data_IF_447513298201
#
_entry.id   IF_447513298201
#
_cell.length_a   1.000
_cell.length_b   1.000
_cell.length_c   1.000
_cell.angle_alpha   90.00
_cell.angle_beta   90.00
_cell.angle_gamma   90.00
#
_symmetry.space_group_name_H-M   'P 1'
#
loop_
_entity.id
_entity.type
_entity.pdbx_description
1 polymer ?
#
# COMPACT_ATOMS: atom_id res chain seq x y z
N UNK A 1 -1.63 8.36 -19.17
CA UNK A 1 -1.92 10.07 -18.36
C UNK A 1 -2.41 8.97 -16.98
N UNK A 2 -2.93 8.00 -16.77
CA UNK A 2 -2.79 7.25 -15.59
C UNK A 2 -2.00 7.31 -14.43
N UNK A 3 -0.85 6.63 -14.98
CA UNK A 3 0.12 6.56 -14.12
C UNK A 3 1.23 7.64 -13.64
N UNK A 4 1.06 8.60 -13.85
CA UNK A 4 1.44 10.10 -13.57
C UNK A 4 0.81 11.00 -12.79
N UNK A 5 -0.73 10.91 -12.37
CA UNK A 5 -1.45 11.07 -11.95
C UNK A 5 -1.72 10.35 -10.43
N UNK A 6 -1.48 9.32 -10.13
CA UNK A 6 -1.78 8.52 -9.44
C UNK A 6 -0.07 8.58 -8.40
N UNK A 7 1.05 8.28 -9.25
CA UNK A 7 2.02 8.65 -8.23
C UNK A 7 1.97 9.91 -7.94
N UNK A 8 2.32 10.92 -9.21
CA UNK A 8 2.45 12.19 -8.32
C UNK A 8 1.62 12.71 -7.49
N UNK A 9 0.41 12.30 -7.16
CA UNK A 9 -0.62 12.38 -5.74
C UNK A 9 -0.07 11.98 -4.49
N UNK A 10 0.47 10.68 -4.78
CA UNK A 10 1.58 10.27 -3.16
C UNK A 10 2.98 11.07 -2.94
N UNK A 11 3.39 11.49 -4.08
CA UNK A 11 4.77 12.50 -3.61
C UNK A 11 4.40 13.69 -3.40
N UNK A 12 3.57 14.52 -3.92
CA UNK A 12 3.41 15.89 -3.76
C UNK A 12 2.62 15.80 -2.34
N UNK A 13 1.59 15.20 -1.75
CA UNK A 13 0.77 15.26 -0.78
C UNK A 13 1.14 14.94 0.42
N UNK A 14 2.17 13.89 1.29
CA UNK A 14 2.82 14.48 1.89
C UNK A 14 3.91 15.71 2.29
N UNK A 15 4.63 16.15 1.03
CA UNK A 15 5.54 17.07 1.22
C UNK A 15 4.98 18.05 1.31
N UNK A 16 3.82 18.55 0.74
CA UNK A 16 2.87 20.16 1.65
C UNK A 16 2.31 19.90 2.41
N UNK A 17 1.66 18.80 2.60
CA UNK A 17 1.57 18.72 4.16
C UNK A 17 2.49 18.73 5.32
N UNK A 18 3.17 18.33 5.33
CA UNK A 18 4.35 18.59 6.27
C UNK A 18 5.21 20.29 6.15
N UNK A 19 5.03 20.70 4.89
CA UNK A 19 5.27 22.24 4.63
C UNK A 19 4.41 22.77 5.42
N UNK A 20 3.13 22.59 5.60
CA UNK A 20 2.03 23.52 5.88
C UNK A 20 1.92 23.38 7.47
N UNK A 21 2.11 22.01 7.70
CA UNK A 21 2.10 22.17 9.38
C UNK A 21 2.92 22.45 10.13
N UNK A 22 4.30 22.66 9.24
CA UNK A 22 5.35 22.81 9.91
C UNK A 22 5.34 24.41 9.87
N UNK A 23 4.85 25.48 9.15
CA UNK A 23 4.69 26.81 8.89
C UNK A 23 3.45 27.39 9.95
N UNK A 24 2.04 26.58 9.67
CA UNK A 24 0.82 27.36 9.81
C UNK A 24 -0.04 26.49 10.90
N UNK A 25 0.98 25.29 11.30
CA UNK A 25 0.61 24.46 12.23
C UNK A 25 -0.84 23.73 11.44
N UNK A 26 -1.20 22.60 12.60
CA UNK A 26 -1.99 21.54 11.96
C UNK A 26 -3.37 22.22 11.34
N UNK A 27 -3.95 23.18 11.99
CA UNK A 27 -5.01 24.06 11.47
C UNK A 27 -5.16 23.85 9.95
N UNK A 28 -4.22 24.68 9.28
CA UNK A 28 -4.03 24.85 7.62
C UNK A 28 -3.81 23.55 6.85
N UNK A 29 -3.30 22.16 7.69
CA UNK A 29 -3.04 20.86 7.04
C UNK A 29 -5.00 20.55 6.60
N UNK A 30 -5.67 21.15 7.91
CA UNK A 30 -7.56 20.62 7.45
C UNK A 30 -8.33 21.80 6.80
N UNK A 31 -7.68 22.72 6.24
CA UNK A 31 -8.36 23.45 6.19
C UNK A 31 -7.51 23.40 4.02
N UNK A 32 -6.95 22.90 3.95
CA UNK A 32 -5.58 22.55 2.36
C UNK A 32 -7.14 21.60 2.30
N UNK A 33 -6.47 20.29 2.98
CA UNK A 33 -7.10 19.51 2.81
C UNK A 33 -8.62 19.37 2.15
N UNK A 34 -9.75 20.38 3.25
CA UNK A 34 -11.34 20.77 2.87
C UNK A 34 -11.30 21.46 1.48
N UNK A 35 -10.38 22.18 1.16
CA UNK A 35 -10.01 23.04 0.32
C UNK A 35 -9.65 22.26 -1.41
N UNK A 36 -8.90 21.32 -0.89
CA UNK A 36 -9.20 20.48 -2.05
C UNK A 36 -9.59 19.03 -2.55
N UNK A 37 -10.87 19.18 -1.58
CA UNK A 37 -12.02 18.57 -1.94
C UNK A 37 -13.55 19.40 -2.71
N UNK A 38 -13.37 20.45 -2.10
CA UNK A 38 -13.96 21.70 -3.11
C UNK A 38 -13.59 21.54 -4.75
N UNK A 39 -12.19 21.62 -4.71
CA UNK A 39 -11.52 21.12 -5.98
C UNK A 39 -11.87 20.25 -6.84
N UNK A 40 -11.73 19.04 -6.13
CA UNK A 40 -12.29 18.10 -6.54
C UNK A 40 -14.00 17.93 -6.90
N UNK A 41 -14.49 17.87 -6.15
CA UNK A 41 -16.00 18.11 -6.59
C UNK A 41 -15.97 19.10 -7.48
N UNK A 42 -15.95 19.84 -7.80
CA UNK A 42 -15.92 21.03 -8.86
C UNK A 42 -15.29 20.29 -10.13
N UNK A 43 -14.27 19.67 -10.02
CA UNK A 43 -13.76 19.23 -11.41
C UNK A 43 -14.72 17.93 -11.77
N UNK A 44 -15.32 16.75 -10.50
CA UNK A 44 -16.44 16.09 -10.78
C UNK A 44 -17.67 16.31 -11.60
N UNK A 45 -18.27 17.64 -11.13
CA UNK A 45 -19.20 17.79 -11.86
C UNK A 45 -18.92 18.70 -12.94
N UNK A 46 -17.92 18.90 -13.49
CA UNK A 46 -17.49 19.17 -14.69
C UNK A 46 -17.23 18.48 -15.61
N UNK A 47 -16.90 17.22 -15.88
CA UNK A 47 -16.89 15.96 -15.94
C UNK A 47 -17.85 15.68 -16.99
N UNK A 48 -17.83 15.70 -18.35
CA UNK A 48 -19.05 14.90 -19.88
C UNK A 48 -19.75 13.73 -18.58
N UNK A 49 -20.70 13.55 -19.30
CA UNK A 49 -21.49 12.76 -18.56
C UNK A 49 -20.86 11.28 -19.61
N UNK A 50 -20.82 10.27 -19.30
CA UNK A 50 -20.63 8.82 -19.78
C UNK A 50 -21.27 8.57 -20.96
N UNK A 51 -20.45 8.44 -21.99
CA UNK A 51 -22.00 7.55 -22.64
C UNK A 51 -21.93 6.75 -22.39
N UNK A 52 -23.39 6.13 -23.29
CA UNK A 52 -23.99 4.90 -22.66
C UNK A 52 -23.65 4.22 -23.13
N UNK A 53 -23.20 2.64 -22.51
CA UNK A 53 -22.97 1.68 -23.51
C UNK A 53 -23.71 0.78 -24.47
N UNK A 54 -23.41 -0.10 -24.84
CA UNK A 54 -24.40 -1.17 -25.26
C UNK A 54 -24.86 -1.80 -23.83
N UNK A 55 -26.77 -2.48 -24.27
CA UNK A 55 -27.74 -2.76 -23.03
C UNK A 55 -26.35 -3.82 -22.62
N UNK A 56 -25.86 -4.67 -23.24
CA UNK A 56 -24.91 -5.63 -22.81
C UNK A 56 -23.98 -5.35 -21.66
N UNK A 57 -23.34 -4.23 -22.18
CA UNK A 57 -21.96 -3.47 -21.40
C UNK A 57 -22.58 -3.09 -20.37
N UNK A 58 -24.50 -2.18 -20.12
CA UNK A 58 -24.57 -1.92 -19.18
C UNK A 58 -25.05 -2.91 -18.32
N UNK A 59 -25.19 -3.75 -18.36
CA UNK A 59 -25.96 -5.10 -17.58
C UNK A 59 -24.74 -5.52 -16.97
N UNK A 60 -23.50 -5.44 -17.55
CA UNK A 60 -22.27 -5.68 -17.06
C UNK A 60 -21.68 -4.89 -16.08
N UNK A 61 -22.12 -4.01 -15.87
CA UNK A 61 -21.59 -2.67 -15.47
C UNK A 61 -23.10 -3.15 -14.25
N UNK A 62 -24.23 -3.28 -14.23
CA UNK A 62 -25.27 -3.44 -13.02
C UNK A 62 -24.74 -4.78 -12.51
N UNK A 63 -23.88 -5.74 -12.53
CA UNK A 63 -23.17 -6.37 -12.02
C UNK A 63 -22.71 -6.73 -10.92
N UNK A 64 -22.87 -7.48 -9.47
CA UNK A 64 -22.82 -6.70 -8.24
C UNK A 64 -21.26 -6.80 -8.00
N UNK A 65 -21.04 -6.89 -6.78
CA UNK A 65 -19.61 -7.01 -5.46
C UNK A 65 -19.29 -8.32 -6.23
N UNK A 66 -19.82 -9.00 -6.32
CA UNK A 66 -19.20 -10.46 -6.38
C UNK A 66 -18.53 -10.90 -7.82
N UNK A 67 -19.11 -10.00 -8.48
CA UNK A 67 -18.06 -10.31 -9.68
C UNK A 67 -16.74 -10.07 -9.66
N UNK A 68 -16.49 -8.91 -8.85
CA UNK A 68 -15.68 -8.56 -8.20
C UNK A 68 -14.67 -9.74 -7.58
N UNK A 69 -15.14 -10.33 -6.39
CA UNK A 69 -14.68 -11.21 -5.72
C UNK A 69 -14.48 -12.78 -7.03
N UNK A 70 -15.08 -13.05 -7.49
CA UNK A 70 -15.03 -14.04 -8.48
C UNK A 70 -13.59 -14.15 -9.45
N UNK A 71 -13.59 -12.85 -9.78
CA UNK A 71 -12.48 -12.27 -10.60
C UNK A 71 -11.42 -12.26 -10.06
N UNK A 72 -11.24 -11.82 -8.72
CA UNK A 72 -9.66 -12.02 -7.78
C UNK A 72 -9.79 -13.40 -7.68
N UNK A 73 -10.64 -14.53 -7.39
CA UNK A 73 -10.57 -15.97 -7.06
C UNK A 73 -9.99 -16.49 -8.36
N UNK A 74 -10.08 -16.01 -9.22
CA UNK A 74 -9.52 -16.36 -10.52
C UNK A 74 -8.13 -16.41 -10.80
N UNK A 75 -7.90 -15.09 -10.33
CA UNK A 75 -6.68 -14.73 -10.98
C UNK A 75 -5.24 -15.06 -9.53
N UNK A 76 -4.78 -15.78 -9.56
CA UNK A 76 -3.55 -16.67 -8.85
C UNK A 76 -2.91 -15.07 -8.10
N UNK A 77 -2.09 -14.72 -9.32
CA UNK A 77 -1.28 -12.94 -8.95
C UNK A 77 -2.07 -12.37 -7.85
N UNK A 78 -3.08 -12.10 -8.13
CA UNK A 78 -4.30 -11.30 -7.86
C UNK A 78 -4.22 -11.29 -6.20
N UNK A 79 -4.59 -12.78 -6.03
CA UNK A 79 -5.06 -13.14 -5.17
C UNK A 79 -3.89 -13.26 -3.96
N UNK A 80 -2.60 -13.50 -4.23
CA UNK A 80 -1.17 -13.44 -3.83
C UNK A 80 -0.73 -12.24 -3.27
N UNK A 81 -1.27 -11.33 -3.96
CA UNK A 81 -0.86 -9.57 -3.81
C UNK A 81 -2.18 -9.15 -2.91
N UNK A 82 -3.07 -9.59 -2.52
CA UNK A 82 -4.66 -9.35 -1.79
C UNK A 82 -3.95 -9.76 -0.47
N UNK A 83 -3.57 -11.20 -0.06
CA UNK A 83 -3.26 -11.62 0.98
C UNK A 83 -1.84 -10.74 1.11
N UNK A 84 -0.94 -10.91 0.68
CA UNK A 84 0.22 -9.86 1.06
C UNK A 84 -0.25 -8.76 1.16
N UNK A 85 -1.25 -8.01 1.41
CA UNK A 85 -1.52 -6.66 1.96
C UNK A 85 -2.17 -7.29 3.08
N UNK A 86 -2.99 -7.66 3.25
CA UNK A 86 -3.60 -8.35 4.26
C UNK A 86 -2.43 -8.74 5.48
N UNK A 87 -1.08 -9.86 5.04
CA UNK A 87 0.15 -9.59 5.73
C UNK A 87 0.35 -8.76 6.53
N UNK A 88 0.87 -7.77 5.63
CA UNK A 88 0.88 -6.31 6.00
C UNK A 88 0.30 -5.78 7.18
N UNK A 89 -0.69 -5.78 6.38
CA UNK A 89 -1.91 -5.05 7.57
C UNK A 89 -2.29 -5.43 8.82
N UNK A 90 -2.05 -6.83 9.13
CA UNK A 90 -2.17 -7.68 10.16
C UNK A 90 -1.04 -7.83 10.77
N UNK A 91 0.07 -8.18 10.63
CA UNK A 91 1.44 -8.38 11.45
C UNK A 91 2.32 -7.03 11.31
N UNK A 92 2.40 -5.48 10.67
CA UNK A 92 3.03 -4.72 10.26
C UNK A 92 2.72 -3.89 10.33
N UNK A 93 1.40 -2.75 10.23
CA UNK A 93 0.46 -1.89 10.52
C UNK A 93 0.27 -1.38 11.79
N UNK A 94 0.13 -2.86 12.49
CA UNK A 94 -0.25 -1.96 13.83
C UNK A 94 0.98 -1.78 15.27
N UNK A 95 2.06 -1.97 14.15
CA UNK A 95 3.53 -1.63 15.25
C UNK A 95 4.01 -0.09 14.75
N UNK A 96 3.70 0.42 13.56
CA UNK A 96 4.10 1.80 13.14
C UNK A 96 2.60 2.68 13.45
N UNK A 97 1.53 2.21 13.61
CA UNK A 97 0.29 3.28 13.53
C UNK A 97 -0.45 3.40 14.86
N UNK A 98 -0.57 1.70 15.27
CA UNK A 98 -1.23 1.76 16.77
C UNK A 98 -0.23 1.74 18.34
N UNK A 99 0.68 0.78 17.77
CA UNK A 99 1.46 0.57 18.92
C UNK A 99 2.78 1.72 19.08
N UNK A 100 2.70 3.00 18.01
CA UNK A 100 4.15 3.53 18.33
C UNK A 100 3.78 4.26 19.59
N UNK A 101 2.90 5.25 19.94
CA UNK A 101 2.88 5.88 20.76
C UNK A 101 3.66 5.21 22.22
N UNK A 102 2.70 3.83 22.53
CA UNK A 102 3.54 3.09 23.39
C UNK A 102 4.65 2.75 23.45
N UNK A 103 5.23 2.16 22.11
CA UNK A 103 6.64 2.19 22.21
C UNK A 103 7.48 3.45 22.25
N UNK A 104 7.06 4.05 22.11
CA UNK A 104 7.77 5.38 22.50
C UNK A 104 8.29 5.60 23.77
N UNK A 105 6.75 5.84 24.30
CA UNK A 105 7.01 5.61 26.00
C UNK A 105 7.39 4.84 26.81
N UNK A 106 6.76 3.84 26.47
CA UNK A 106 7.26 2.46 27.60
C UNK A 106 8.89 1.68 26.99
N UNK A 107 9.29 1.24 25.73
CA UNK A 107 10.35 0.57 25.53
C UNK A 107 11.55 1.56 25.09
N UNK A 108 11.54 2.88 24.42
CA UNK A 108 12.18 3.75 24.42
C UNK A 108 12.71 4.92 25.63
N UNK A 109 11.50 5.03 26.45
CA UNK A 109 11.57 5.81 27.48
C UNK A 109 11.41 7.47 26.78
N UNK A 110 11.20 7.65 25.76
CA UNK A 110 11.42 8.52 24.75
C UNK A 110 9.92 9.85 24.74
N UNK A 111 9.79 10.88 24.64
CA UNK A 111 8.62 11.69 24.69
C UNK A 111 7.98 12.18 23.32
N UNK A 112 7.19 13.00 22.76
CA UNK A 112 6.35 13.09 21.76
C UNK A 112 7.49 13.56 20.71
N UNK A 113 8.20 14.81 21.12
CA UNK A 113 8.88 14.96 19.85
C UNK A 113 9.96 14.15 19.45
N UNK A 114 10.26 12.90 20.02
CA UNK A 114 10.91 11.39 18.99
C UNK A 114 10.22 11.03 18.18
N UNK A 115 8.81 10.78 18.96
CA UNK A 115 7.59 10.26 18.12
C UNK A 115 7.08 11.25 16.77
N UNK A 116 7.14 12.37 16.77
CA UNK A 116 7.14 13.47 15.74
C UNK A 116 8.40 12.95 15.11
N UNK A 117 9.37 12.65 15.55
CA UNK A 117 10.24 12.11 14.44
C UNK A 117 10.44 11.19 13.79
N UNK A 118 10.41 10.11 14.47
CA UNK A 118 10.15 8.60 13.93
C UNK A 118 8.98 8.71 12.95
N UNK A 119 7.57 9.98 13.30
CA UNK A 119 6.39 9.94 11.64
C UNK A 119 7.53 10.85 11.29
N UNK A 120 7.66 11.32 10.85
CA UNK A 120 8.81 12.22 10.17
C UNK A 120 9.60 11.16 9.18
N UNK A 121 10.31 10.40 9.95
CA UNK A 121 10.97 9.49 8.82
C UNK A 121 10.28 8.31 8.44
N UNK A 122 9.37 7.83 8.43
CA UNK A 122 8.56 6.84 8.20
C UNK A 122 7.98 7.65 7.21
N UNK A 123 7.16 8.95 7.13
CA UNK A 123 6.66 9.15 5.86
C UNK A 123 7.65 9.92 4.69
N UNK A 124 8.58 10.20 5.17
CA UNK A 124 10.42 10.68 4.38
C UNK A 124 10.17 9.03 3.32
N UNK A 125 10.30 8.28 4.35
CA UNK A 125 10.51 6.94 3.70
C UNK A 125 9.57 6.50 2.81
N UNK A 126 8.38 6.58 3.48
CA UNK A 126 7.11 5.68 2.13
C UNK A 126 7.46 6.64 1.10
N UNK A 127 7.97 8.43 1.21
CA UNK A 127 7.85 9.31 -0.09
C UNK A 127 8.85 8.68 -1.13
N UNK A 128 9.61 8.09 -0.34
CA UNK A 128 10.94 7.23 -1.49
C UNK A 128 10.64 6.10 -2.32
N UNK A 129 9.88 5.22 -1.07
CA UNK A 129 9.38 4.40 -1.47
C UNK A 129 8.33 4.54 -2.45
N UNK A 130 7.65 5.51 -2.67
CA UNK A 130 7.01 5.83 -3.75
C UNK A 130 7.89 6.32 -4.76
N UNK A 131 8.88 7.31 -4.70
CA UNK A 131 9.41 7.39 -6.12
C UNK A 131 10.38 5.97 -6.59
N UNK A 132 10.80 5.43 -5.63
CA UNK A 132 11.96 4.13 -6.32
C UNK A 132 11.00 3.34 -6.91
N UNK A 133 9.45 2.54 -6.77
CA UNK A 133 8.89 2.22 -7.29
C UNK A 133 8.75 2.22 -9.07
N UNK A 134 8.94 3.58 -9.49
CA UNK A 134 9.08 4.30 -10.39
C UNK A 134 10.32 4.03 -11.66
N UNK A 135 11.35 3.56 -10.50
CA UNK A 135 12.39 2.56 -11.20
C UNK A 135 12.51 0.85 -11.67
N UNK A 136 11.32 0.43 -11.21
CA UNK A 136 11.13 -0.93 -10.96
C UNK A 136 10.29 -1.17 -12.19
N UNK A 137 11.40 -2.25 -13.30
CA UNK A 137 11.46 -2.81 -14.00
C UNK A 137 9.85 -3.48 -14.39
N UNK A 138 9.20 -3.84 -15.17
CA UNK A 138 7.87 -4.92 -15.48
C UNK A 138 8.11 -6.03 -14.87
N UNK A 139 8.92 -6.68 -15.32
CA UNK A 139 9.79 -7.91 -15.10
C UNK A 139 10.20 -8.30 -13.43
N UNK A 140 10.74 -7.36 -12.97
CA UNK A 140 10.65 -7.50 -11.57
C UNK A 140 10.43 -7.17 -10.70
N UNK A 141 9.21 -6.83 -11.05
CA UNK A 141 8.30 -6.43 -9.66
C UNK A 141 7.95 -7.07 -8.79
N UNK A 142 7.61 -8.73 -9.09
CA UNK A 142 7.91 -9.63 -8.10
C UNK A 142 9.56 -9.88 -7.59
N UNK A 143 10.38 -9.67 -7.76
CA UNK A 143 11.34 -9.99 -6.94
C UNK A 143 11.75 -8.91 -6.29
N UNK A 144 11.52 -7.57 -6.46
CA UNK A 144 11.86 -6.61 -5.64
C UNK A 144 10.64 -6.50 -4.87
N UNK A 145 9.82 -6.93 -4.53
CA UNK A 145 9.05 -7.29 -3.53
C UNK A 145 9.06 -8.06 -3.04
N UNK A 146 9.38 -9.28 -3.19
CA UNK A 146 10.27 -10.21 -2.39
C UNK A 146 11.27 -9.50 -1.18
N UNK A 147 12.57 -9.05 -1.83
CA UNK A 147 13.63 -8.37 -0.82
C UNK A 147 12.67 -7.02 0.17
N UNK A 148 11.53 -6.51 -0.39
CA UNK A 148 11.00 -5.48 0.09
C UNK A 148 10.06 -6.31 1.39
N UNK A 149 9.44 -7.63 0.92
CA UNK A 149 9.06 -8.31 1.99
C UNK A 149 10.33 -8.74 3.19
N UNK A 150 11.36 -9.00 2.61
CA UNK A 150 12.35 -9.38 3.63
C UNK A 150 13.03 -8.20 4.71
N UNK A 151 13.03 -7.21 3.95
CA UNK A 151 13.54 -6.02 4.56
C UNK A 151 12.23 -5.53 5.83
N UNK A 152 10.88 -5.92 5.64
CA UNK A 152 10.12 -5.18 6.25
C UNK A 152 10.32 -6.66 7.34
N UNK A 153 10.59 -7.75 7.13
CA UNK A 153 10.64 -8.46 8.52
C UNK A 153 11.92 -8.50 9.55
N UNK A 154 12.70 -7.85 8.87
CA UNK A 154 13.99 -7.95 9.01
C UNK A 154 13.57 -6.23 10.52
N UNK A 155 13.22 -5.30 9.25
CA UNK A 155 12.81 -3.94 9.62
C UNK A 155 12.18 -3.89 11.10
N UNK A 156 10.90 -4.99 10.92
CA UNK A 156 10.09 -5.23 12.67
C UNK A 156 10.98 -6.09 13.84
N UNK A 157 11.48 -6.85 13.00
CA UNK A 157 12.48 -7.49 13.95
C UNK A 157 13.61 -6.50 15.02
N UNK A 158 13.88 -5.40 14.41
CA UNK A 158 15.43 -4.80 14.56
C UNK A 158 14.35 -3.78 15.36
N UNK A 159 13.35 -3.55 15.59
CA UNK A 159 12.14 -2.26 16.18
C UNK A 159 12.03 -3.39 17.07
N UNK A 160 11.50 -5.02 17.29
CA UNK A 160 11.67 -5.51 18.49
C UNK A 160 12.63 -5.16 19.60
N UNK A 161 14.38 -5.56 19.10
CA UNK A 161 15.59 -5.62 19.34
C UNK A 161 16.19 -4.07 19.82
N UNK A 162 15.64 -2.98 19.51
CA UNK A 162 16.00 -1.74 19.89
C UNK A 162 15.34 -0.90 21.08
N UNK A 163 16.44 -0.72 21.29
CA UNK A 163 16.51 0.28 22.69
C UNK A 163 16.62 1.72 22.75
N UNK A 164 16.91 2.63 21.41
CA UNK A 164 17.44 3.60 20.70
C UNK A 164 16.80 4.23 19.75
N UNK A 165 16.85 5.92 20.11
CA UNK A 165 16.06 6.68 18.77
C UNK A 165 16.43 6.14 17.56
N UNK A 166 17.98 5.78 17.04
CA UNK A 166 18.60 5.97 15.57
C UNK A 166 18.10 4.58 15.36
N UNK A 167 18.46 3.29 16.09
CA UNK A 167 17.99 2.07 15.27
C UNK A 167 16.69 2.48 15.14
N UNK A 168 15.59 2.71 16.22
CA UNK A 168 13.89 2.39 15.46
C UNK A 168 13.77 3.34 14.50
N UNK A 169 14.83 4.38 14.28
CA UNK A 169 14.26 5.39 13.23
C UNK A 169 14.65 4.91 11.87
N UNK A 170 16.21 4.24 12.08
CA UNK A 170 16.44 3.31 10.86
C UNK A 170 15.89 2.43 10.56
N UNK A 171 15.30 1.22 11.04
CA UNK A 171 14.35 0.58 11.03
C UNK A 171 13.06 0.85 10.76
N UNK A 172 12.41 1.88 11.34
CA UNK A 172 11.14 2.66 10.42
C UNK A 172 11.27 3.07 9.19
N UNK A 173 12.08 3.94 8.71
CA UNK A 173 12.21 4.73 7.48
C UNK A 173 12.74 3.45 6.58
N UNK A 174 13.34 2.24 6.87
CA UNK A 174 13.36 1.01 5.86
C UNK A 174 12.13 0.17 5.84
N UNK A 175 11.36 -0.04 6.68
CA UNK A 175 10.31 -0.66 6.75
C UNK A 175 8.98 0.57 6.19
N UNK A 176 9.01 1.62 6.15
CA UNK A 176 8.09 2.62 5.11
C UNK A 176 8.68 2.65 3.83
N UNK A 177 9.80 2.82 3.45
CA UNK A 177 10.28 2.49 2.18
C UNK A 177 9.64 1.09 1.61
N UNK A 178 10.04 0.14 2.08
CA UNK A 178 9.63 -1.31 1.32
C UNK A 178 7.90 -1.29 1.53
N UNK A 179 7.06 -0.62 2.25
CA UNK A 179 5.89 -1.01 2.32
C UNK A 179 5.44 -0.01 1.00
N UNK A 180 5.77 1.29 1.49
CA UNK A 180 4.80 2.21 0.42
C UNK A 180 5.17 1.51 -1.15
N UNK A 181 6.82 1.30 -1.88
CA UNK A 181 7.26 0.02 -2.62
C UNK A 181 6.49 -0.77 -3.32
N UNK A 182 5.90 -1.64 -2.12
CA UNK A 182 5.01 -2.88 -2.40
C UNK A 182 3.48 -2.69 -2.46
N UNK A 183 2.73 -1.60 -1.93
CA UNK A 183 1.84 -1.16 -1.55
C UNK A 183 1.77 -0.45 -2.89
N UNK A 184 2.38 0.39 -3.97
CA UNK A 184 2.28 1.16 -4.99
C UNK A 184 2.61 -0.27 -5.83
N UNK A 185 3.79 -1.28 -5.86
CA UNK A 185 3.80 -2.40 -7.44
C UNK A 185 2.30 -3.24 -7.22
N UNK A 186 2.05 -3.38 -5.83
CA UNK A 186 0.47 -4.38 -5.94
C UNK A 186 -0.79 -3.44 -6.65
N UNK A 187 -1.21 -1.88 -6.45
CA UNK A 187 -1.96 -1.72 -6.89
C UNK A 187 -2.02 -1.37 -8.42
N UNK A 188 -0.27 -1.19 -9.00
CA UNK A 188 -0.01 -1.04 -10.39
C UNK A 188 -0.21 -2.32 -11.11
N UNK A 189 0.11 -3.56 -10.68
CA UNK A 189 0.49 -5.03 -10.87
C UNK A 189 -1.94 -5.11 -11.14
N UNK A 190 -2.10 -5.17 -9.98
CA UNK A 190 -3.68 -5.26 -9.98
C UNK A 190 -4.52 -4.71 -11.28
N UNK A 191 -4.36 -2.94 -10.67
CA UNK A 191 -4.71 -2.50 -12.78
C UNK A 191 -4.28 -2.91 -13.91
N UNK A 192 -3.37 -3.22 -14.15
CA UNK A 192 -2.56 -3.67 -15.33
C UNK A 192 -3.21 -4.96 -15.50
N UNK A 193 -3.76 -5.75 -14.52
CA UNK A 193 -4.18 -7.49 -14.79
C UNK A 193 -5.93 -6.79 -15.01
N UNK A 194 -6.27 -6.04 -14.26
CA UNK A 194 -7.77 -6.37 -14.16
C UNK A 194 -8.72 -5.31 -15.47
N UNK A 195 -9.42 -6.20 -15.80
CA UNK A 195 -10.09 -5.83 -17.17
C UNK A 195 -10.95 -4.35 -17.23
N UNK A 196 -10.73 -3.37 -17.44
CA UNK A 196 -11.53 -2.15 -17.37
C UNK A 196 -12.91 -2.09 -16.93
N UNK A 197 -13.61 -2.95 -17.00
CA UNK A 197 -15.02 -2.59 -16.77
C UNK A 197 -15.18 -3.38 -15.27
N UNK A 198 -14.05 -4.25 -14.99
CA UNK A 198 -13.86 -4.89 -13.29
C UNK A 198 -13.09 -4.03 -12.49
N UNK A 199 -11.83 -2.93 -13.09
CA UNK A 199 -10.37 -2.14 -12.37
C UNK A 199 -11.01 -1.52 -10.48
N UNK A 200 -12.28 -0.86 -10.73
CA UNK A 200 -13.23 -0.63 -9.67
C UNK A 200 -13.54 -1.26 -8.44
N UNK A 201 -14.10 -2.38 -9.08
CA UNK A 201 -14.61 -3.36 -8.13
C UNK A 201 -13.34 -4.55 -7.35
N UNK A 202 -12.03 -4.65 -8.32
CA UNK A 202 -11.20 -5.07 -7.92
C UNK A 202 -10.31 -4.74 -7.22
N UNK A 203 -10.15 -3.37 -7.31
CA UNK A 203 -9.92 -2.81 -6.83
C UNK A 203 -10.28 -2.06 -5.07
N UNK A 204 -11.78 -2.35 -5.41
CA UNK A 204 -12.26 -2.46 -3.91
C UNK A 204 -11.86 -3.29 -3.05
N UNK A 205 -11.76 -4.97 -3.85
CA UNK A 205 -11.52 -6.01 -2.66
C UNK A 205 -10.12 -5.76 -2.68
N UNK A 206 -8.87 -5.08 -3.44
CA UNK A 206 -7.89 -4.82 -2.32
C UNK A 206 -7.85 -3.66 -1.46
N UNK A 207 -8.84 -2.79 -1.86
CA UNK A 207 -8.96 -1.61 -0.61
C UNK A 207 -9.39 -2.46 0.90
N UNK A 208 -10.06 -3.27 0.51
CA UNK A 208 -10.93 -4.22 1.84
C UNK A 208 -9.77 -4.82 2.36
N UNK A 209 -9.31 -5.19 1.69
CA UNK A 209 -7.60 -6.12 2.67
C UNK A 209 -6.85 -5.45 3.16
N UNK A 210 -7.05 -4.01 2.94
CA UNK A 210 -6.22 -2.75 3.78
C UNK A 210 -7.50 -2.53 5.03
N UNK A 211 -8.31 -1.70 4.38
CA UNK A 211 -9.00 -0.95 5.33
C UNK A 211 -10.45 -2.15 5.91
N UNK A 212 -10.23 -3.19 5.68
CA UNK A 212 -11.24 -3.98 6.05
C UNK A 212 -10.85 -5.06 7.58
N UNK A 213 -9.02 -5.21 7.44
CA UNK A 213 -8.59 -5.86 8.53
C UNK A 213 -7.81 -4.75 9.34
N UNK A 214 -7.85 -3.35 8.98
CA UNK A 214 -6.99 -2.51 9.93
C UNK A 214 -7.62 -2.40 11.19
N UNK A 215 -9.20 -2.41 11.66
CA UNK A 215 -9.58 -2.53 12.84
C UNK A 215 -9.30 -3.56 13.57
N UNK A 216 -9.58 -4.98 13.04
CA UNK A 216 -9.37 -6.30 13.55
C UNK A 216 -7.44 -6.41 14.09
N UNK A 217 -6.50 -5.61 13.12
CA UNK A 217 -5.61 -5.62 13.21
C UNK A 217 -5.10 -4.89 14.55
N UNK A 218 -5.94 -3.68 14.37
CA UNK A 218 -5.40 -2.69 15.95
C UNK A 218 -6.39 -3.37 17.18
N UNK A 219 -6.87 -4.71 17.33
CA UNK A 219 -7.17 -4.64 17.85
C UNK A 219 -6.48 -5.87 18.34
N UNK A 220 -6.26 -6.76 17.61
CA UNK A 220 -6.22 -8.25 17.80
C UNK A 220 -4.15 -7.57 18.34
N UNK A 221 -3.43 -7.33 17.90
CA UNK A 221 -2.02 -7.50 18.30
C UNK A 221 -1.56 -6.61 18.88
N UNK A 222 -2.03 -5.06 19.42
CA UNK A 222 -1.91 -4.33 20.69
C UNK A 222 -2.59 -5.68 21.84
N UNK A 223 -3.74 -6.25 21.70
CA UNK A 223 -4.25 -7.11 22.80
C UNK A 223 -3.09 -8.39 23.21
N UNK A 224 -2.49 -8.73 22.28
CA UNK A 224 -1.62 -9.41 22.11
C UNK A 224 -0.29 -8.79 22.99
N UNK A 225 0.07 -7.85 22.59
CA UNK A 225 1.06 -6.70 23.16
C UNK A 225 1.08 -6.74 24.64
N UNK A 226 -0.39 -6.34 25.18
CA UNK A 226 -0.47 -6.44 26.50
C UNK A 226 0.07 -7.56 27.25
N UNK A 227 -0.40 -8.59 26.83
CA UNK A 227 -0.39 -9.83 27.50
C UNK A 227 0.89 -10.65 27.41
N UNK A 228 1.62 -10.63 26.09
CA UNK A 228 2.86 -11.46 26.27
C UNK A 228 4.33 -10.02 26.06
N UNK A 229 3.75 -8.76 25.86
CA UNK A 229 5.05 -8.03 26.22
C UNK A 229 4.75 -8.00 24.16
N UNK A 230 5.34 -6.35 24.23
CA UNK A 230 5.24 -5.23 23.01
C UNK A 230 6.32 -5.84 22.29
N UNK A 231 7.81 -6.27 22.97
CA UNK A 231 8.89 -7.04 21.92
C UNK A 231 8.83 -8.30 21.62
N UNK A 232 7.98 -8.90 22.31
CA UNK A 232 7.60 -10.54 21.92
C UNK A 232 6.69 -10.61 20.42
N UNK A 233 5.67 -9.95 21.48
CA UNK A 233 4.53 -9.27 19.79
C UNK A 233 5.17 -9.02 18.52
N UNK A 234 6.26 -8.25 18.43
CA UNK A 234 6.41 -7.81 17.89
C UNK A 234 7.68 -8.43 16.78
N UNK A 235 8.35 -9.21 17.60
CA UNK A 235 9.43 -10.91 17.34
C UNK A 235 8.23 -11.50 16.35
N UNK A 236 7.32 -11.99 17.17
CA UNK A 236 6.34 -12.81 16.54
C UNK A 236 5.91 -12.78 15.27
N UNK A 237 5.12 -11.42 15.49
CA UNK A 237 4.71 -10.74 13.65
C UNK A 237 5.61 -10.32 13.14
N UNK A 238 7.04 -10.40 13.04
CA UNK A 238 8.20 -10.29 11.82
C UNK A 238 8.16 -11.70 11.50
N UNK A 239 8.16 -12.72 12.30
CA UNK A 239 8.49 -14.21 12.29
C UNK A 239 7.41 -14.85 11.23
N UNK A 240 6.09 -14.41 11.63
CA UNK A 240 5.07 -14.92 10.78
C UNK A 240 5.40 -14.27 9.85
N UNK A 241 5.12 -13.38 9.61
CA UNK A 241 5.31 -12.29 8.48
C UNK A 241 6.20 -12.51 7.22
N UNK A 242 7.27 -12.74 7.83
CA UNK A 242 8.30 -13.32 7.14
C UNK A 242 8.27 -14.59 6.37
N UNK A 243 7.93 -15.51 7.25
CA UNK A 243 7.39 -16.97 6.83
C UNK A 243 6.04 -16.84 5.64
N UNK A 244 5.35 -16.11 6.14
CA UNK A 244 4.39 -16.38 5.30
C UNK A 244 4.09 -15.60 4.15
N UNK A 245 4.88 -14.14 3.89
CA UNK A 245 4.44 -13.58 2.83
C UNK A 245 5.74 -13.72 2.03
N UNK A 246 7.15 -14.49 2.05
CA UNK A 246 8.30 -15.20 0.90
C UNK A 246 6.97 -15.81 -0.03
N UNK A 247 6.63 -17.10 0.39
CA UNK A 247 5.79 -18.02 -0.16
C UNK A 247 4.81 -17.64 -1.01
N UNK A 248 4.21 -16.95 -0.42
CA UNK A 248 2.82 -16.31 -1.25
C UNK A 248 3.53 -15.39 -2.83
N UNK A 249 4.31 -14.45 -2.47
CA UNK A 249 5.03 -14.13 -3.70
C UNK A 249 5.86 -14.73 -4.67
N UNK A 250 6.72 -16.12 -3.72
CA UNK A 250 7.08 -16.98 -5.18
C UNK A 250 5.98 -17.99 -5.47
N UNK A 251 4.92 -17.88 -5.26
CA UNK A 251 3.63 -18.78 -6.13
C UNK A 251 3.19 -17.77 -7.30
N UNK A 252 3.44 -16.12 -6.50
CA UNK A 252 2.90 -15.51 -7.64
C UNK A 252 3.80 -15.59 -8.72
N UNK A 253 5.10 -15.49 -8.57
CA UNK A 253 6.33 -15.72 -9.20
C UNK A 253 6.27 -17.05 -10.21
N UNK A 254 6.38 -17.98 -10.21
CA UNK A 254 5.47 -19.20 -10.52
C UNK A 254 4.97 -19.36 -11.60
N UNK A 255 3.99 -18.26 -11.26
CA UNK A 255 2.41 -18.13 -12.29
C UNK A 255 2.41 -17.12 -13.23
N UNK A 256 3.54 -16.15 -13.01
CA UNK A 256 4.20 -15.44 -13.91
C UNK A 256 5.26 -16.15 -15.35
N UNK A 257 5.72 -16.40 -14.89
CA UNK A 257 6.55 -17.87 -15.84
C UNK A 257 5.47 -18.30 -16.41
N UNK A 258 4.41 -19.10 -16.15
CA UNK A 258 3.91 -20.59 -16.62
C UNK A 258 2.80 -19.49 -17.89
N UNK A 259 2.25 -18.39 -18.10
CA UNK A 259 2.02 -17.23 -18.85
C UNK A 259 2.61 -16.83 -20.27
N UNK A 260 2.30 -17.46 -21.08
CA UNK A 260 2.81 -17.62 -22.38
C UNK A 260 2.94 -15.74 -23.08
N UNK A 261 3.70 -14.74 -22.87
CA UNK A 261 3.55 -13.73 -23.40
C UNK A 261 3.30 -13.48 -24.63
N UNK A 262 1.65 -13.17 -24.56
CA UNK A 262 0.78 -13.44 -25.97
C UNK A 262 1.78 -11.91 -26.69
N UNK A 263 2.31 -11.79 -27.80
CA UNK A 263 3.21 -10.76 -28.98
C UNK A 263 2.16 -9.70 -28.31
N UNK A 264 2.87 -8.53 -28.59
CA UNK A 264 1.81 -6.97 -28.74
C UNK A 264 1.31 -6.99 -29.51
N UNK A 265 0.24 -6.20 -30.12
CA UNK A 265 -1.08 -6.41 -31.44
C UNK A 265 0.25 -5.51 -32.07
N UNK A 266 0.68 -5.58 -33.42
CA UNK A 266 1.49 -4.89 -34.31
C UNK A 266 0.38 -4.11 -34.68
N UNK A 267 0.79 -2.92 -34.34
CA UNK A 267 0.59 -1.98 -34.68
C UNK A 267 -0.45 -1.53 -36.05
N UNK A 268 -1.55 -1.33 -36.06
CA UNK A 268 -2.32 -1.55 -37.17
C UNK A 268 -1.98 -0.14 -37.93
N UNK A 269 -1.28 0.00 -39.14
CA UNK A 269 -0.85 1.01 -39.68
C UNK A 269 -2.29 1.06 -40.88
N UNK A 270 -3.07 2.13 -40.12
CA UNK A 270 -4.04 2.58 -40.93
C UNK A 270 -3.65 2.97 -42.46
N UNK A 271 -3.62 2.49 -43.63
CA UNK A 271 -3.14 3.05 -44.90
C UNK A 271 -3.93 4.39 -44.94
N UNK A 272 -3.28 5.64 -44.13
CA UNK A 272 -3.83 7.18 -44.84
C UNK A 272 -4.21 7.00 -45.98
N UNK A 273 -5.17 6.82 -46.81
CA UNK A 273 -5.53 7.79 -48.30
C UNK A 273 -6.73 8.58 -47.75
#
# INVERSE_FOLDING_TARGET
MDRSVFHGSRLIGPSLAGLFVGWWGAASAFFTNALSFVALIAALISLPKRPMGTPEEEQQRRSGILEGFRYVRSNRIIVSLITLIALNTIFVFPAISVMLPLYVRDILHLGAKSMGGLMAISGSGAFLGSIGLLSVARENRLKFMTGNVVAIAMGVFFMSLSQGFLLTACAMGAIAIALSMNFGLTNTIVQEQAPAHLRGRVSAVVGMSFFGLMPIAGLITPGFADLIGMRTTLTIASVIYGIAAVPVLSVAGRHVCDQPVSPAPEPEIEPVC
#
